data_IF_734032715729
#
_entry.id   IF_734032715729
#
_cell.length_a   1.000
_cell.length_b   1.000
_cell.length_c   1.000
_cell.angle_alpha   90.00
_cell.angle_beta   90.00
_cell.angle_gamma   90.00
#
_symmetry.space_group_name_H-M   'P 1'
#
loop_
_entity.id
_entity.type
_entity.pdbx_description
1 polymer ?
#
# COMPACT_ATOMS: atom_id res chain seq x y z
N UNK A 1 -20.77 -4.49 -7.70
CA UNK A 1 -19.68 -4.26 -7.01
C UNK A 1 -20.19 -3.90 -5.60
N UNK A 2 -20.28 -4.18 -4.35
CA UNK A 2 -20.60 -3.87 -3.58
C UNK A 2 -19.80 -2.78 -2.42
N UNK A 3 -20.20 -1.64 -1.87
CA UNK A 3 -18.96 -1.22 -1.14
C UNK A 3 -19.85 -0.68 0.47
N UNK A 4 -18.85 -0.79 1.26
CA UNK A 4 -19.34 -0.98 2.82
C UNK A 4 -18.17 -0.02 3.47
N UNK A 5 -18.86 0.71 4.31
CA UNK A 5 -18.35 1.48 4.88
C UNK A 5 -17.53 0.41 6.39
N UNK A 6 -16.50 0.25 6.83
CA UNK A 6 -16.64 -0.62 7.76
C UNK A 6 -15.44 -0.18 9.01
N UNK A 7 -15.82 -0.77 10.36
CA UNK A 7 -15.09 -0.37 11.10
C UNK A 7 -14.00 -1.61 11.78
N UNK A 8 -12.73 -1.25 12.20
CA UNK A 8 -11.68 -2.63 11.93
C UNK A 8 -11.47 -1.67 13.40
N UNK A 9 -11.24 -2.80 14.19
CA UNK A 9 -11.06 -2.75 15.97
C UNK A 9 -9.36 -2.74 15.82
N UNK A 10 -8.64 -2.38 16.45
CA UNK A 10 -7.19 -2.33 16.13
C UNK A 10 -6.80 -2.37 17.63
N UNK A 11 -5.57 -2.65 18.40
CA UNK A 11 -5.05 -2.67 19.61
C UNK A 11 -4.81 -1.12 20.46
N UNK A 12 -4.97 -0.04 19.22
CA UNK A 12 -4.76 1.24 19.51
C UNK A 12 -5.91 2.39 19.22
N UNK A 13 -6.98 1.68 18.77
CA UNK A 13 -8.80 1.99 18.61
C UNK A 13 -9.53 1.36 17.95
N UNK A 14 -10.30 1.96 16.83
CA UNK A 14 -10.80 1.60 15.87
C UNK A 14 -10.34 2.42 14.42
N UNK A 15 -10.04 1.59 13.26
CA UNK A 15 -10.24 2.48 12.26
C UNK A 15 -11.05 2.11 11.36
N UNK A 16 -11.06 3.54 11.08
CA UNK A 16 -12.89 3.61 9.66
C UNK A 16 -12.31 3.10 8.64
N UNK A 17 -12.74 3.08 7.47
CA UNK A 17 -12.40 2.61 5.69
C UNK A 17 -13.51 1.95 5.21
N UNK A 18 -13.47 1.38 3.80
CA UNK A 18 -14.33 0.37 3.30
C UNK A 18 -13.90 -1.02 2.42
N UNK A 19 -14.89 -1.68 2.53
CA UNK A 19 -14.85 -3.05 2.03
C UNK A 19 -15.11 -2.81 0.64
N UNK A 20 -14.97 -3.20 -0.12
CA UNK A 20 -14.79 -3.40 -1.71
C UNK A 20 -15.07 -4.97 -2.17
N UNK A 21 -16.20 -5.73 -2.35
CA UNK A 21 -16.18 -7.10 -2.96
C UNK A 21 -17.52 -7.13 -3.73
N UNK A 22 -17.25 -8.54 -4.81
CA UNK A 22 -18.37 -8.89 -5.64
C UNK A 22 -19.56 -9.80 -4.82
N UNK A 23 -20.67 -9.68 -5.31
CA UNK A 23 -21.48 -10.94 -4.70
C UNK A 23 -20.84 -12.33 -6.04
N UNK A 24 -20.10 -12.93 -5.02
CA UNK A 24 -19.51 -14.24 -5.55
C UNK A 24 -19.88 -15.73 -4.52
N UNK A 25 -19.93 -16.53 -5.11
CA UNK A 25 -20.30 -17.74 -4.55
C UNK A 25 -19.09 -18.44 -4.07
N UNK A 26 -17.73 -17.94 -4.55
CA UNK A 26 -16.71 -18.31 -3.67
C UNK A 26 -16.06 -17.62 -2.96
N UNK A 27 -15.59 -17.73 -2.10
CA UNK A 27 -14.61 -16.56 -1.62
C UNK A 27 -13.45 -16.18 -2.40
N UNK A 28 -13.14 -14.88 -2.19
CA UNK A 28 -11.80 -13.76 -3.15
C UNK A 28 -10.75 -13.99 -2.56
N UNK A 29 -9.54 -13.84 -3.14
CA UNK A 29 -8.24 -13.54 -2.29
C UNK A 29 -8.70 -12.07 -1.24
N UNK A 30 -8.22 -11.69 -0.85
CA UNK A 30 -8.36 -10.20 0.07
C UNK A 30 -6.61 -9.15 -0.08
N UNK A 31 -7.12 -8.04 -0.69
CA UNK A 31 -6.18 -7.34 -0.65
C UNK A 31 -6.40 -6.09 0.38
N UNK A 32 -5.09 -5.70 0.96
CA UNK A 32 -5.24 -4.58 1.67
C UNK A 32 -4.46 -3.61 0.92
N UNK A 33 -5.65 -2.74 0.55
CA UNK A 33 -5.08 -1.31 -0.84
C UNK A 33 -4.85 -0.15 0.56
N UNK A 34 -3.77 0.22 0.73
CA UNK A 34 -3.44 1.26 1.67
C UNK A 34 -3.44 2.77 0.51
N UNK A 35 -3.67 3.70 0.94
CA UNK A 35 -3.75 5.25 0.35
C UNK A 35 -2.31 5.97 0.37
N UNK A 36 -2.21 7.00 -0.06
CA UNK A 36 -0.97 7.59 -0.16
C UNK A 36 -1.44 8.75 0.81
N UNK A 37 -0.37 9.63 1.32
CA UNK A 37 -0.75 10.76 2.58
C UNK A 37 -1.82 11.32 2.91
N UNK A 38 -3.03 11.59 1.70
CA UNK A 38 -4.01 12.45 1.63
C UNK A 38 -5.14 11.68 2.33
N UNK A 39 -4.58 9.86 2.48
CA UNK A 39 -5.45 9.03 3.34
C UNK A 39 -6.96 8.60 2.16
N UNK A 40 -8.13 8.49 2.70
CA UNK A 40 -9.61 7.85 2.25
C UNK A 40 -10.23 9.11 1.80
N UNK A 41 -10.41 8.94 0.74
CA UNK A 41 -11.09 9.86 -0.60
C UNK A 41 -11.28 9.52 -2.00
N UNK A 42 -11.96 10.16 -2.63
CA UNK A 42 -12.67 9.52 -3.84
C UNK A 42 -11.63 8.58 -4.95
N UNK A 43 -10.42 9.36 -4.84
CA UNK A 43 -9.22 9.09 -6.20
C UNK A 43 -8.91 7.40 -5.18
N UNK A 44 -8.54 7.37 -3.76
CA UNK A 44 -7.99 6.30 -3.39
C UNK A 44 -8.78 4.92 -3.49
N UNK A 45 -10.77 5.56 -3.29
CA UNK A 45 -11.87 4.71 -2.93
C UNK A 45 -11.64 4.47 -4.55
N UNK A 46 -11.61 5.26 -5.69
CA UNK A 46 -11.44 4.78 -7.06
C UNK A 46 -10.55 3.63 -7.80
N UNK A 47 -9.47 3.72 -7.28
CA UNK A 47 -8.38 2.81 -6.78
C UNK A 47 -8.49 1.73 -6.32
N UNK A 48 -9.47 1.51 -5.04
CA UNK A 48 -9.44 0.48 -4.37
C UNK A 48 -10.72 -0.26 -4.78
N UNK A 49 -11.58 0.26 -5.46
CA UNK A 49 -12.91 -0.47 -6.60
C UNK A 49 -12.60 -0.93 -7.84
N UNK A 50 -11.37 -0.20 -8.41
CA UNK A 50 -11.02 -0.85 -9.50
C UNK A 50 -10.41 -2.43 -9.42
N UNK A 51 -9.21 -2.43 -8.16
CA UNK A 51 -9.05 -3.12 -8.10
C UNK A 51 -9.79 -4.83 -7.04
N UNK A 52 -11.35 -4.02 -6.95
CA UNK A 52 -11.85 -5.12 -6.48
C UNK A 52 -12.01 -5.81 -7.83
N UNK A 53 -12.39 -4.87 -9.10
CA UNK A 53 -13.39 -5.45 -10.01
C UNK A 53 -12.68 -6.41 -10.79
N UNK A 54 -11.14 -6.47 -10.53
CA UNK A 54 -10.34 -7.63 -11.10
C UNK A 54 -10.66 -9.19 -10.32
N UNK A 55 -11.37 -9.24 -9.28
CA UNK A 55 -11.91 -10.41 -8.83
C UNK A 55 -11.30 -10.54 -7.20
N UNK A 56 -11.25 -9.32 -6.59
CA UNK A 56 -10.62 -9.28 -5.10
C UNK A 56 -11.25 -8.87 -4.00
N UNK A 57 -11.45 -9.44 -2.67
CA UNK A 57 -11.89 -8.67 -1.80
C UNK A 57 -10.74 -7.63 -0.80
N UNK A 58 -11.54 -6.07 -1.67
CA UNK A 58 -9.84 -5.59 -1.14
C UNK A 58 -10.47 -4.43 0.15
N UNK A 59 -9.78 -4.43 0.90
CA UNK A 59 -10.08 -3.59 2.11
C UNK A 59 -8.84 -2.08 1.75
N UNK A 60 -10.05 -1.25 1.70
CA UNK A 60 -9.59 0.22 1.85
C UNK A 60 -9.44 0.58 3.97
N UNK A 61 -8.57 0.53 4.32
CA UNK A 61 -8.41 1.26 5.64
C UNK A 61 -7.92 2.90 5.66
N UNK A 62 -8.30 3.76 6.83
CA UNK A 62 -8.08 4.51 7.01
C UNK A 62 -6.15 4.34 7.74
N UNK A 63 -5.14 4.30 7.42
CA UNK A 63 -4.34 4.32 8.12
C UNK A 63 -3.75 5.45 9.33
N UNK A 64 -4.42 6.19 8.74
CA UNK A 64 -4.30 8.01 9.65
C UNK A 64 -5.03 7.75 11.07
N UNK A 65 -6.03 6.45 10.68
CA UNK A 65 -6.88 6.77 12.23
C UNK A 65 -6.59 7.36 13.56
N UNK A 66 -5.32 7.04 14.26
CA UNK A 66 -4.88 7.34 15.35
C UNK A 66 -4.98 9.05 15.96
N UNK A 67 -4.88 9.42 14.34
CA UNK A 67 -4.87 11.28 14.60
C UNK A 67 -5.72 11.45 13.69
N UNK A 68 -6.54 11.49 12.71
CA UNK A 68 -7.72 11.64 12.38
C UNK A 68 -8.82 11.38 11.39
N UNK A 69 -9.59 11.15 11.22
CA UNK A 69 -10.48 10.77 9.96
C UNK A 69 -10.58 11.70 8.94
N UNK A 70 -10.75 11.57 7.78
CA UNK A 70 -10.49 12.28 6.47
C UNK A 70 -11.59 13.14 6.42
N UNK A 71 -10.86 14.19 6.09
CA UNK A 71 -10.26 14.86 5.31
C UNK A 71 -8.27 14.67 6.49
N UNK A 72 -7.42 14.17 5.42
CA UNK A 72 -6.57 14.25 6.28
C UNK A 72 -5.84 15.75 6.22
N UNK A 73 -5.78 16.33 4.93
CA UNK A 73 -5.91 17.82 5.02
C UNK A 73 -6.64 18.71 4.78
N UNK A 74 -7.42 19.76 5.22
CA UNK A 74 -8.40 20.97 5.51
C UNK A 74 -8.38 22.06 4.60
N UNK A 75 -6.61 21.89 4.23
CA UNK A 75 -6.06 23.59 3.11
C UNK A 75 -5.17 22.60 2.37
N UNK A 76 -5.21 23.27 1.05
CA UNK A 76 -4.44 22.98 -0.20
C UNK A 76 -2.98 22.80 0.42
N UNK A 77 -2.43 21.25 0.02
CA UNK A 77 -1.09 20.57 0.36
C UNK A 77 -0.08 21.45 -0.90
N UNK A 78 1.12 21.90 0.15
CA UNK A 78 2.25 22.19 -0.61
C UNK A 78 3.31 21.88 0.65
N UNK A 79 3.98 21.25 -0.01
CA UNK A 79 5.57 20.51 0.94
C UNK A 79 6.30 21.11 1.21
N UNK A 80 6.61 22.62 0.86
CA UNK A 80 7.36 23.72 1.29
C UNK A 80 7.08 24.89 2.33
N UNK A 81 5.38 24.55 2.59
CA UNK A 81 5.42 25.05 3.56
C UNK A 81 5.53 24.71 4.79
N UNK A 82 5.35 25.41 6.15
CA UNK A 82 5.68 24.39 7.42
C UNK A 82 4.26 23.84 8.04
N UNK A 83 2.74 24.31 7.57
CA UNK A 83 1.94 24.13 7.89
C UNK A 83 1.38 22.14 7.67
N UNK A 84 2.16 22.10 6.25
CA UNK A 84 2.07 21.13 5.90
C UNK A 84 2.82 19.72 6.13
N UNK A 85 4.18 20.37 6.74
CA UNK A 85 5.44 19.67 7.05
C UNK A 85 4.63 19.02 8.43
N UNK A 86 4.42 19.82 9.17
CA UNK A 86 3.74 19.80 10.68
C UNK A 86 2.68 18.95 10.53
N UNK A 87 1.36 19.23 9.67
CA UNK A 87 0.50 17.85 9.61
C UNK A 87 0.86 16.71 9.19
N UNK A 88 1.96 16.38 7.95
CA UNK A 88 2.54 15.19 7.44
C UNK A 88 3.29 14.14 8.65
N UNK A 89 3.81 15.47 9.98
CA UNK A 89 4.54 14.91 10.93
C UNK A 89 3.29 14.25 11.90
N UNK A 90 2.53 14.98 11.94
CA UNK A 90 0.81 14.31 13.01
C UNK A 90 0.67 13.70 12.60
N UNK A 91 0.14 13.45 10.97
CA UNK A 91 -0.31 11.84 10.59
C UNK A 91 0.90 10.39 10.68
N UNK A 92 2.10 11.09 10.51
CA UNK A 92 3.36 9.62 10.31
C UNK A 92 3.87 9.25 11.23
N UNK A 93 3.75 10.65 12.51
CA UNK A 93 4.50 10.10 13.56
C UNK A 93 3.85 8.94 14.85
N UNK A 94 2.15 8.54 14.84
CA UNK A 94 2.03 7.15 15.48
C UNK A 94 2.18 6.02 14.19
N UNK A 95 2.84 5.86 13.26
CA UNK A 95 3.00 5.33 12.49
C UNK A 95 4.44 4.46 12.75
N UNK A 96 4.40 4.10 13.82
CA UNK A 96 5.84 3.63 14.26
C UNK A 96 6.04 1.98 13.70
N UNK A 97 6.84 1.53 13.40
CA UNK A 97 6.99 -0.05 13.10
C UNK A 97 6.08 -0.99 14.00
N UNK A 98 6.02 -1.16 15.24
CA UNK A 98 5.07 -1.80 16.37
C UNK A 98 3.90 -1.74 16.02
N UNK A 99 3.42 -0.01 15.66
CA UNK A 99 2.05 0.18 15.14
C UNK A 99 1.61 -0.23 14.13
N UNK A 100 2.38 -0.56 13.20
CA UNK A 100 2.01 -0.96 11.95
C UNK A 100 1.80 -2.52 12.38
N UNK A 101 2.36 -3.11 12.22
CA UNK A 101 2.94 -4.76 12.55
C UNK A 101 1.50 -4.83 13.54
N UNK A 102 0.76 -4.25 14.41
CA UNK A 102 -0.24 -3.89 14.63
C UNK A 102 -1.58 -3.77 14.08
N UNK A 103 -1.49 -3.08 12.99
CA UNK A 103 -2.40 -2.74 12.10
C UNK A 103 -2.24 -3.56 11.30
N UNK A 104 -1.03 -4.35 10.77
CA UNK A 104 -1.31 -5.47 9.66
C UNK A 104 -1.93 -6.35 10.62
N UNK A 105 -1.79 -7.13 11.64
CA UNK A 105 -2.58 -8.13 11.96
C UNK A 105 -3.94 -7.98 11.89
N UNK A 106 -4.51 -6.48 12.38
CA UNK A 106 -6.29 -6.42 12.42
C UNK A 106 -6.27 -6.48 11.26
N UNK A 107 -5.75 -5.68 10.70
CA UNK A 107 -6.25 -5.87 8.50
C UNK A 107 -6.37 -7.48 7.56
N UNK A 108 -5.34 -7.62 8.52
CA UNK A 108 -5.61 -9.40 8.37
C UNK A 108 -6.09 -10.05 8.54
N UNK A 109 -7.01 -10.02 9.98
CA UNK A 109 -7.32 -10.37 10.88
C UNK A 109 -9.44 -10.64 10.28
N UNK A 110 -9.29 -9.00 9.96
CA UNK A 110 -10.53 -8.23 9.54
C UNK A 110 -10.71 -8.97 8.25
N UNK A 111 -10.27 -8.62 7.17
CA UNK A 111 -10.20 -9.70 6.06
C UNK A 111 -10.71 -11.06 6.16
N UNK A 112 -10.18 -11.90 6.99
CA UNK A 112 -9.91 -13.31 7.48
C UNK A 112 -11.63 -13.45 8.13
N UNK A 113 -12.12 -12.65 8.69
CA UNK A 113 -13.08 -13.07 9.28
C UNK A 113 -14.70 -12.39 8.17
N UNK A 114 -14.30 -12.14 7.00
CA UNK A 114 -15.02 -11.85 6.20
C UNK A 114 -15.70 -13.01 5.06
N UNK A 115 -16.72 -13.44 4.92
CA UNK A 115 -17.16 -14.51 4.22
C UNK A 115 -16.98 -14.74 2.50
N UNK A 116 -16.41 -13.13 1.81
CA UNK A 116 -16.25 -13.04 0.78
C UNK A 116 -14.98 -13.28 0.63
N UNK A 117 -13.86 -13.18 1.87
CA UNK A 117 -12.61 -13.76 1.89
C UNK A 117 -12.09 -15.14 1.99
N UNK A 118 -11.68 -16.05 1.19
CA UNK A 118 -10.81 -17.05 1.18
C UNK A 118 -9.92 -17.49 2.57
N UNK A 119 -9.53 -18.83 3.26
CA UNK A 119 -8.82 -18.97 4.36
C UNK A 119 -7.28 -18.64 3.85
N UNK A 120 -6.67 -18.40 2.53
CA UNK A 120 -5.94 -18.75 1.86
C UNK A 120 -4.86 -17.40 1.86
N UNK A 121 -4.11 -17.01 1.00
CA UNK A 121 -3.13 -16.22 0.63
C UNK A 121 -4.01 -14.84 0.44
N UNK A 122 -3.47 -13.83 1.37
CA UNK A 122 -3.26 -12.30 0.53
C UNK A 122 -2.63 -11.29 0.40
N UNK A 123 -3.08 -9.99 -0.60
CA UNK A 123 -2.37 -9.11 -1.07
C UNK A 123 -1.99 -7.87 -0.26
N UNK A 124 -1.12 -7.17 -0.38
CA UNK A 124 -1.30 -5.44 0.39
C UNK A 124 -0.36 -4.50 -0.86
N UNK A 125 -1.22 -3.57 -1.28
CA UNK A 125 -0.42 -2.64 -1.90
C UNK A 125 -0.09 -1.50 -1.01
N UNK A 126 0.60 -0.20 -1.47
CA UNK A 126 1.01 0.82 -0.88
C UNK A 126 1.25 1.83 -1.78
N UNK A 127 1.32 3.20 -1.97
CA UNK A 127 1.71 4.12 -2.48
C UNK A 127 1.96 5.27 -1.69
N UNK A 128 3.28 5.96 -2.38
CA UNK A 128 3.77 7.02 -1.54
C UNK A 128 4.26 6.66 -0.22
N UNK A 129 4.43 7.19 0.96
CA UNK A 129 4.36 6.66 1.93
C UNK A 129 3.95 5.84 2.47
N UNK A 130 2.83 5.45 2.22
CA UNK A 130 2.23 3.90 2.59
C UNK A 130 2.97 2.98 1.58
N UNK A 131 3.81 3.15 1.05
CA UNK A 131 4.80 1.74 -0.03
C UNK A 131 5.79 1.22 0.95
N UNK A 132 6.55 1.37 1.78
CA UNK A 132 7.03 1.47 2.73
C UNK A 132 5.86 0.47 3.91
N UNK A 133 4.89 0.90 3.84
CA UNK A 133 4.11 0.26 5.05
C UNK A 133 4.26 -0.93 4.37
N UNK A 134 3.66 -0.94 3.13
CA UNK A 134 3.56 -2.44 2.26
C UNK A 134 4.36 -2.97 2.68
N UNK A 135 5.53 -2.63 2.54
CA UNK A 135 7.10 -3.73 2.97
C UNK A 135 6.96 -4.36 4.27
N UNK A 136 6.50 -3.54 5.36
CA UNK A 136 5.92 -3.45 6.61
C UNK A 136 5.46 -4.38 7.11
N UNK A 137 3.76 -4.54 6.36
CA UNK A 137 3.62 -5.54 6.52
C UNK A 137 3.23 -7.00 6.08
N UNK A 138 3.94 -6.66 4.80
CA UNK A 138 4.32 -8.36 4.05
C UNK A 138 5.56 -8.75 5.59
N UNK A 139 6.00 -7.67 5.90
CA UNK A 139 7.19 -8.32 7.04
C UNK A 139 6.24 -9.16 8.02
N UNK A 140 5.19 -8.65 8.77
CA UNK A 140 4.42 -8.86 9.43
C UNK A 140 4.12 -9.55 9.50
N UNK A 141 3.35 -10.09 8.08
CA UNK A 141 2.70 -11.12 8.12
C UNK A 141 2.93 -12.25 7.18
N UNK A 142 3.45 -12.82 6.77
CA UNK A 142 4.56 -14.05 6.33
C UNK A 142 3.45 -14.79 5.72
N UNK A 143 2.83 -15.25 6.86
CA UNK A 143 1.68 -16.35 6.99
C UNK A 143 0.80 -16.32 5.97
N UNK A 144 0.84 -14.80 5.66
CA UNK A 144 -0.15 -14.77 4.58
C UNK A 144 -0.21 -14.26 3.64
N UNK A 145 0.36 -12.50 3.78
CA UNK A 145 0.91 -11.72 2.97
C UNK A 145 1.82 -12.66 1.58
N UNK A 146 1.46 -12.90 0.35
CA UNK A 146 2.14 -13.73 -0.62
C UNK A 146 2.43 -12.80 -1.69
N UNK A 147 2.15 -11.42 -1.41
CA UNK A 147 2.20 -10.67 -2.63
C UNK A 147 2.25 -9.29 -1.71
N UNK A 148 3.22 -8.18 -2.53
CA UNK A 148 3.19 -7.18 -2.17
C UNK A 148 3.70 -6.12 -3.07
N UNK A 149 2.87 -4.74 -2.91
CA UNK A 149 3.04 -3.67 -4.42
C UNK A 149 3.48 -2.63 -3.63
N UNK A 150 4.79 -1.98 -4.02
CA UNK A 150 4.35 -0.14 -3.65
C UNK A 150 5.06 0.51 -4.72
N UNK A 151 4.36 1.63 -4.64
CA UNK A 151 4.23 2.76 -6.28
C UNK A 151 4.92 3.91 -5.26
N UNK A 152 5.84 4.54 -6.23
CA UNK A 152 6.27 5.45 -5.72
C UNK A 152 6.54 5.59 -4.56
N UNK A 153 7.13 4.61 -3.43
CA UNK A 153 7.36 4.17 -2.28
C UNK A 153 8.35 5.55 -1.52
N UNK A 154 8.09 6.08 -0.62
CA UNK A 154 9.24 6.78 -0.14
C UNK A 154 9.88 6.19 0.75
N UNK A 155 11.01 6.70 1.36
CA UNK A 155 12.07 5.82 2.18
C UNK A 155 11.84 4.81 2.60
N UNK A 156 11.88 3.65 1.45
CA UNK A 156 12.31 2.07 1.27
C UNK A 156 13.62 1.70 1.84
N UNK A 157 14.72 2.60 1.68
CA UNK A 157 15.79 2.66 1.63
C UNK A 157 15.94 4.14 2.34
N UNK A 158 17.22 4.03 4.32
CA UNK A 158 17.00 5.09 4.74
C UNK A 158 18.50 4.66 5.81
N UNK A 159 19.18 5.81 6.18
CA UNK A 159 20.06 5.30 7.02
C UNK A 159 19.77 4.83 8.53
N UNK A 160 18.53 5.01 9.50
CA UNK A 160 17.98 4.57 10.11
C UNK A 160 18.24 3.15 10.35
N UNK A 161 18.05 2.80 11.41
CA UNK A 161 17.92 1.99 12.08
C UNK A 161 16.53 0.74 12.13
N UNK A 162 15.45 1.76 11.41
CA UNK A 162 14.51 1.15 11.22
C UNK A 162 14.18 1.34 9.97
N UNK A 163 15.14 1.16 8.82
CA UNK A 163 15.02 1.19 7.59
C UNK A 163 14.02 0.34 6.99
N UNK A 164 13.32 -0.01 6.03
CA UNK A 164 11.78 -0.78 5.78
C UNK A 164 13.02 -2.07 5.12
N UNK A 165 14.19 -1.67 4.46
CA UNK A 165 15.00 -2.77 3.26
C UNK A 165 15.04 -3.91 4.52
N UNK A 166 15.45 -3.71 5.75
CA UNK A 166 16.13 -4.30 6.92
C UNK A 166 15.44 -5.30 7.14
N UNK A 167 14.12 -5.26 6.77
CA UNK A 167 13.53 -6.57 6.90
C UNK A 167 13.03 -7.30 5.92
N UNK A 168 13.70 -7.19 4.84
CA UNK A 168 13.44 -8.09 3.69
C UNK A 168 13.64 -9.54 3.97
N UNK A 169 14.57 -9.67 4.83
CA UNK A 169 14.58 -11.38 5.25
C UNK A 169 13.47 -12.16 5.99
N UNK A 170 12.47 -11.34 6.39
CA UNK A 170 11.22 -11.60 6.85
C UNK A 170 10.34 -11.72 5.85
N UNK A 171 10.40 -10.87 4.90
CA UNK A 171 9.28 -11.10 3.77
C UNK A 171 9.52 -12.47 2.82
N UNK A 172 8.11 -13.03 2.92
CA UNK A 172 8.17 -14.42 2.39
C UNK A 172 7.54 -14.17 0.72
N UNK A 173 6.68 -12.71 0.40
CA UNK A 173 5.42 -12.31 -0.58
C UNK A 173 6.79 -12.24 -1.60
N UNK A 174 6.28 -12.12 -2.86
CA UNK A 174 6.70 -11.57 -3.86
C UNK A 174 6.67 -10.68 -4.05
N UNK A 175 7.65 -9.59 -4.54
CA UNK A 175 7.23 -8.27 -4.25
C UNK A 175 7.38 -7.69 -5.66
N UNK A 176 6.92 -5.91 -5.75
CA UNK A 176 7.03 -5.55 -6.72
C UNK A 176 7.36 -3.46 -6.55
N UNK A 177 7.88 -3.26 -6.95
CA UNK A 177 8.34 -1.65 -6.57
C UNK A 177 8.62 -0.84 -7.62
N UNK A 178 7.39 -0.15 -7.80
CA UNK A 178 7.49 1.05 -8.98
C UNK A 178 8.20 2.10 -8.38
N UNK A 179 9.52 2.60 -8.62
CA UNK A 179 10.03 3.56 -8.58
C UNK A 179 9.68 5.37 -9.62
N UNK A 180 9.45 6.54 -9.13
CA UNK A 180 9.46 7.76 -10.14
C UNK A 180 10.43 7.94 -9.95
N UNK A 181 10.71 8.34 -11.34
CA UNK A 181 12.29 8.74 -12.33
C UNK A 181 12.96 10.19 -11.53
N UNK A 182 12.08 10.90 -11.10
CA UNK A 182 12.45 12.22 -10.12
C UNK A 182 11.69 12.04 -8.69
N UNK A 183 12.22 11.92 -7.52
CA UNK A 183 11.34 11.52 -6.36
C UNK A 183 12.58 11.60 -5.42
N UNK A 184 12.22 13.07 -4.88
CA UNK A 184 13.62 13.07 -3.25
C UNK A 184 12.77 12.42 -2.54
N UNK A 185 12.01 11.30 -1.86
CA UNK A 185 11.64 11.05 -1.19
C UNK A 185 12.38 8.96 -0.72
N UNK A 186 12.58 9.28 -2.51
CA UNK A 186 13.30 7.43 -2.91
C UNK A 186 14.62 8.33 -4.26
N UNK A 187 15.45 9.15 -3.92
CA UNK A 187 16.72 9.40 -4.58
C UNK A 187 17.28 8.42 -5.34
N UNK A 188 17.78 8.60 -6.48
CA UNK A 188 18.36 7.30 -7.30
C UNK A 188 19.32 6.74 -6.50
N UNK A 189 20.18 7.27 -5.45
CA UNK A 189 21.09 6.67 -5.06
C UNK A 189 20.50 5.80 -3.53
N UNK A 190 19.09 5.70 -3.33
CA UNK A 190 18.66 5.39 -2.68
C UNK A 190 17.75 4.12 -2.81
N UNK A 191 17.21 4.22 -4.67
CA UNK A 191 16.83 3.30 -5.53
C UNK A 191 18.23 2.14 -5.47
N UNK A 192 19.43 2.59 -5.67
CA UNK A 192 20.14 1.37 -6.19
C UNK A 192 20.67 0.72 -4.71
N UNK A 193 20.57 1.48 -3.63
CA UNK A 193 20.69 1.04 -2.13
C UNK A 193 19.82 -0.51 -2.15
N UNK A 194 18.56 0.32 -2.30
CA UNK A 194 17.28 -0.56 -1.85
C UNK A 194 17.82 -1.97 -3.26
N UNK A 195 18.06 -1.81 -4.20
CA UNK A 195 18.09 -2.95 -5.07
C UNK A 195 19.56 -3.49 -4.77
N UNK A 196 20.44 -3.01 -4.58
CA UNK A 196 21.34 -4.01 -4.13
C UNK A 196 21.09 -5.15 -2.27
N UNK A 197 20.03 -4.02 -1.65
CA UNK A 197 19.58 -4.91 -0.39
C UNK A 197 18.72 -6.15 -1.54
N UNK A 198 17.83 -5.76 -2.20
CA UNK A 198 17.00 -6.85 -2.91
C UNK A 198 17.60 -7.86 -3.79
N UNK A 199 18.78 -8.05 -4.15
CA UNK A 199 19.55 -8.76 -4.72
C UNK A 199 20.03 -9.42 -3.25
N UNK A 200 20.83 -8.83 -2.31
CA UNK A 200 20.95 -9.66 -1.30
C UNK A 200 20.20 -10.45 -0.57
N UNK A 201 18.80 -10.13 -0.56
CA UNK A 201 17.72 -10.86 -0.13
C UNK A 201 17.61 -12.26 -1.07
N UNK A 202 17.69 -12.25 -2.10
CA UNK A 202 17.62 -13.10 -3.05
C UNK A 202 15.94 -13.67 -3.01
N UNK A 203 14.81 -12.73 -2.82
CA UNK A 203 13.69 -13.06 -3.09
C UNK A 203 13.07 -12.73 -4.12
N UNK A 204 11.91 -12.96 -4.42
CA UNK A 204 11.05 -13.16 -5.71
C UNK A 204 10.61 -11.53 -5.67
N UNK A 205 11.51 -10.74 -6.55
CA UNK A 205 10.99 -9.43 -6.88
C UNK A 205 11.11 -8.88 -8.23
N UNK A 206 10.65 -7.52 -8.49
CA UNK A 206 10.67 -6.64 -9.72
C UNK A 206 10.78 -5.28 -8.71
N UNK A 207 11.94 -4.63 -9.26
CA UNK A 207 12.26 -3.71 -9.09
C UNK A 207 12.35 -2.47 -10.57
N UNK A 208 11.44 -1.51 -10.85
CA UNK A 208 11.23 -0.93 -12.02
C UNK A 208 11.64 0.57 -11.54
N UNK A 209 12.01 1.44 -12.32
CA UNK A 209 11.79 3.34 -12.48
C UNK A 209 10.91 3.24 -13.89
N UNK A 210 10.16 3.79 -13.13
CA UNK A 210 8.77 4.86 -14.46
C UNK A 210 9.91 6.21 -15.33
N UNK A 211 9.98 6.13 -16.01
CA UNK A 211 11.06 7.16 -16.76
C UNK A 211 10.13 8.25 -17.07
N UNK A 212 9.20 8.15 -17.28
CA UNK A 212 7.93 9.53 -17.08
C UNK A 212 7.34 9.68 -16.46
N UNK A 213 7.49 9.08 -15.17
CA UNK A 213 6.96 9.26 -13.62
C UNK A 213 7.53 9.90 -12.35
N UNK A 214 6.59 11.06 -12.10
CA UNK A 214 7.14 11.52 -11.16
C UNK A 214 6.09 11.43 -9.88
N UNK A 215 6.62 11.56 -8.73
CA UNK A 215 5.89 11.40 -7.30
C UNK A 215 4.35 11.56 -7.26
N UNK A 216 4.00 10.59 -6.95
CA UNK A 216 2.78 10.39 -7.03
C UNK A 216 2.24 10.25 -8.34
N UNK A 217 2.53 9.30 -9.32
CA UNK A 217 2.12 9.50 -10.95
C UNK A 217 1.20 8.24 -11.19
N UNK A 218 0.75 7.76 -10.05
CA UNK A 218 -0.33 6.47 -10.03
C UNK A 218 -1.52 7.16 -9.47
N UNK A 219 -1.50 8.30 -9.13
CA UNK A 219 -3.08 8.60 -8.01
C UNK A 219 -3.82 9.51 -9.06
N UNK A 220 -5.36 9.52 -9.33
CA UNK A 220 -5.84 10.45 -10.47
C UNK A 220 -6.37 12.08 -10.13
N UNK A 221 -6.24 12.02 -8.79
CA UNK A 221 -6.30 13.53 -8.59
C UNK A 221 -4.71 14.17 -7.71
N UNK A 222 -3.70 13.59 -8.18
CA UNK A 222 -2.04 14.31 -7.63
C UNK A 222 -1.93 14.82 -9.06
N UNK A 223 -1.69 15.96 -8.66
CA UNK A 223 -0.75 17.18 -10.31
C UNK A 223 0.29 16.45 -10.94
N UNK A 224 0.97 15.26 -10.28
CA UNK A 224 2.11 14.45 -11.01
C UNK A 224 1.55 13.14 -11.88
N UNK A 225 0.24 12.98 -11.91
CA UNK A 225 -1.03 11.81 -12.25
C UNK A 225 -0.40 11.76 -14.19
N UNK A 226 0.12 10.97 -14.38
CA UNK A 226 0.85 10.44 -15.42
C UNK A 226 -0.26 8.93 -16.37
N UNK A 227 -1.37 9.36 -16.99
CA UNK A 227 -2.28 8.01 -17.31
C UNK A 227 -1.59 7.02 -17.98
N UNK A 228 -0.57 6.95 -18.97
CA UNK A 228 -0.48 5.84 -19.62
C UNK A 228 0.57 4.99 -18.52
N UNK A 229 1.66 5.64 -17.59
CA UNK A 229 2.82 5.07 -16.76
C UNK A 229 2.09 4.39 -15.34
N UNK A 230 0.59 5.20 -15.05
CA UNK A 230 -0.34 4.82 -13.96
C UNK A 230 -1.06 3.68 -14.46
N UNK A 231 -1.63 3.05 -15.49
CA UNK A 231 -1.77 2.46 -16.47
C UNK A 231 -0.88 0.98 -16.63
N UNK A 232 0.52 1.16 -16.76
CA UNK A 232 1.49 0.16 -16.95
C UNK A 232 1.97 -0.32 -15.36
N UNK A 233 1.79 0.64 -14.56
CA UNK A 233 2.06 0.27 -12.98
C UNK A 233 0.89 -0.71 -12.36
N UNK A 234 -0.79 -0.36 -13.24
CA UNK A 234 -1.57 -1.39 -12.43
C UNK A 234 -1.89 -2.87 -13.47
N UNK A 235 -1.11 -2.63 -14.66
CA UNK A 235 -1.06 -3.90 -15.26
C UNK A 235 -0.13 -4.64 -14.51
N UNK A 236 1.09 -4.41 -14.04
CA UNK A 236 2.05 -4.99 -13.07
C UNK A 236 1.56 -5.24 -12.09
N UNK A 237 1.20 -4.38 -11.51
CA UNK A 237 0.05 -5.33 -9.73
C UNK A 237 -0.35 -6.05 -10.03
N UNK A 238 -1.61 -5.83 -10.98
CA UNK A 238 -2.79 -7.06 -11.69
C UNK A 238 -2.10 -8.19 -12.20
N UNK A 239 -0.79 -8.11 -12.52
CA UNK A 239 -0.35 -9.17 -13.12
C UNK A 239 0.59 -10.36 -11.68
N UNK A 240 0.94 -9.05 -10.60
CA UNK A 240 1.56 -10.05 -9.59
C UNK A 240 0.33 -10.23 -8.96
N UNK A 241 -0.50 -9.85 -8.60
CA UNK A 241 -1.74 -10.06 -8.03
C UNK A 241 -2.56 -11.98 -8.53
N UNK A 242 -2.22 -11.83 -9.82
CA UNK A 242 -3.07 -12.71 -10.28
C UNK A 242 -2.15 -13.83 -10.49
N UNK A 243 -0.85 -14.03 -10.18
CA UNK A 243 0.63 -14.42 -10.28
C UNK A 243 0.39 -15.47 -8.90
N UNK A 244 0.25 -14.72 -7.60
CA UNK A 244 0.14 -15.01 -6.83
C UNK A 244 -1.20 -15.61 -5.94
N UNK A 245 -2.08 -14.41 -5.63
CA UNK A 245 -3.56 -15.29 -5.23
C UNK A 245 -4.10 -15.98 -6.18
N UNK A 246 -4.17 -16.26 -7.22
CA UNK A 246 -5.18 -17.26 -8.24
C UNK A 246 -6.13 -16.43 -8.54
N UNK A 247 -6.35 -15.20 -8.38
CA UNK A 247 -7.43 -14.28 -9.12
C UNK A 247 -7.74 -14.77 -10.51
N UNK A 248 -8.84 -15.12 -10.71
CA UNK A 248 -8.91 -15.77 -12.27
C UNK A 248 -8.85 -14.73 -13.08
N UNK A 249 -8.10 -14.27 -14.02
CA UNK A 249 -8.62 -13.06 -15.39
C UNK A 249 -9.64 -13.86 -15.83
N UNK A 250 -10.58 -13.23 -15.88
CA UNK A 250 -12.12 -14.17 -16.42
C UNK A 250 -11.99 -13.50 -18.03
#
# INVERSE_FOLDING_TARGET
MIELPVSIPTPDGTADGYLYRHESSRPLAGIVHLTDIHGVRDASRGMARRLAEEGYTVLLPNVFYRTRNPPMFDFPVNFGEERTKQRFAELTQPLTPEAIARDATAYVDFLRREKSVGSGAMGVVGYCFTGALALRIAAARPDVIVAAASFHGGGLHTDAPTSPDLLLPEVKAQVHFGHAFEDRSMPAEAIAKFDEALAAWGGRYESLVYDQARHGWTVPDSAAYNRDEAERAYANMTALFARTLGGSAS
#
